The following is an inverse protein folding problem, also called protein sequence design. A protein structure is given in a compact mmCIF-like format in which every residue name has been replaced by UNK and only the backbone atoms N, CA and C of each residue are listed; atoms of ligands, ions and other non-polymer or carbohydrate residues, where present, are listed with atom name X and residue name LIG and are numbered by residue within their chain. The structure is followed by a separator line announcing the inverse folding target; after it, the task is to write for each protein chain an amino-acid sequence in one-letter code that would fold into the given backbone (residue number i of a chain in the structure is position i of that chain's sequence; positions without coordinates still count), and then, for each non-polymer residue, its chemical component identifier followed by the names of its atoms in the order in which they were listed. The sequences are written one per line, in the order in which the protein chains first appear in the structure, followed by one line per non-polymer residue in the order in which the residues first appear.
data_IF_137781294472
#
_entry.id   IF_137781294472
#
_cell.length_a   1.000
_cell.length_b   1.000
_cell.length_c   1.000
_cell.angle_alpha   90.00
_cell.angle_beta   90.00
_cell.angle_gamma   90.00
#
_symmetry.space_group_name_H-M   'P 1'
#
loop_
_entity.id
_entity.type
_entity.pdbx_description
1 polymer ?
#
# COMPACT_ATOMS: atom_id res chain seq x y z
N UNK A 1 -24.23 -20.82 24.22
CA UNK A 1 -23.58 -20.31 25.07
C UNK A 1 -22.99 -18.80 24.48
N UNK A 2 -24.09 -17.81 24.56
CA UNK A 2 -23.45 -16.37 23.09
C UNK A 2 -22.90 -15.46 24.44
N UNK A 3 -21.77 -14.84 23.51
CA UNK A 3 -21.16 -13.82 23.84
C UNK A 3 -22.19 -13.06 25.05
N UNK A 4 -21.63 -12.75 25.66
CA UNK A 4 -22.41 -11.42 26.84
C UNK A 4 -22.17 -10.05 26.40
N UNK A 5 -22.94 -9.06 26.67
CA UNK A 5 -22.48 -8.30 26.56
C UNK A 5 -21.31 -7.08 26.82
N UNK A 6 -20.99 -7.53 28.25
CA UNK A 6 -20.09 -7.43 28.70
C UNK A 6 -18.35 -8.11 28.29
N UNK A 7 -18.52 -9.19 27.83
CA UNK A 7 -17.66 -9.90 26.99
C UNK A 7 -17.36 -9.28 25.78
N UNK A 8 -18.36 -8.80 25.15
CA UNK A 8 -18.24 -8.17 23.75
C UNK A 8 -17.48 -6.27 23.77
N UNK A 9 -18.08 -5.95 25.04
CA UNK A 9 -17.30 -4.45 25.41
C UNK A 9 -16.10 -4.50 26.19
N UNK A 10 -15.67 -5.76 27.04
CA UNK A 10 -14.00 -6.52 27.26
C UNK A 10 -13.14 -6.48 25.62
N UNK A 11 -14.28 -7.27 25.08
CA UNK A 11 -13.44 -7.46 23.43
C UNK A 11 -12.46 -6.20 22.77
N UNK A 12 -14.05 -5.23 23.10
CA UNK A 12 -13.58 -3.91 21.84
C UNK A 12 -12.35 -3.14 22.40
N UNK A 13 -12.67 -2.94 23.99
CA UNK A 13 -11.29 -2.26 24.98
C UNK A 13 -10.11 -3.04 24.50
N UNK A 14 -9.92 -4.03 24.77
CA UNK A 14 -8.74 -4.92 24.66
C UNK A 14 -8.20 -4.71 23.02
N UNK A 15 -9.23 -4.89 21.94
CA UNK A 15 -9.11 -4.94 20.85
C UNK A 15 -8.07 -2.95 20.32
N UNK A 16 -8.85 -1.92 20.60
CA UNK A 16 -8.56 -0.81 20.87
C UNK A 16 -7.12 -0.36 21.20
N UNK A 17 -7.27 -0.87 22.48
CA UNK A 17 -5.59 -0.77 23.16
C UNK A 17 -4.33 -1.26 22.19
N UNK A 18 -5.02 -2.52 21.48
CA UNK A 18 -3.72 -3.31 20.96
C UNK A 18 -3.44 -2.23 19.94
N UNK A 19 -4.63 -1.63 18.87
CA UNK A 19 -3.96 -1.16 17.62
C UNK A 19 -3.55 0.22 18.12
N UNK A 20 -3.83 1.46 19.18
CA UNK A 20 -3.45 2.56 19.46
C UNK A 20 -1.56 2.36 19.61
N UNK A 21 -1.26 1.18 20.45
CA UNK A 21 0.47 1.38 20.24
C UNK A 21 0.81 1.30 18.64
N UNK A 22 0.36 1.02 18.02
CA UNK A 22 1.35 0.83 16.57
C UNK A 22 1.60 2.31 15.57
N UNK A 23 0.94 3.71 16.47
CA UNK A 23 0.93 4.84 16.14
C UNK A 23 2.48 5.30 16.67
N UNK A 24 3.38 4.73 17.11
CA UNK A 24 4.53 5.12 17.68
C UNK A 24 5.75 4.75 17.02
N UNK A 25 5.67 4.52 15.53
CA UNK A 25 6.12 5.06 14.35
C UNK A 25 6.92 6.64 13.96
N UNK A 26 7.05 7.12 15.50
CA UNK A 26 7.38 8.30 14.94
C UNK A 26 8.73 8.77 15.48
N UNK A 27 9.23 8.75 14.09
CA UNK A 27 10.72 9.27 14.34
C UNK A 27 11.01 10.09 12.89
N UNK A 28 10.34 9.45 11.56
CA UNK A 28 11.03 10.51 10.86
C UNK A 28 10.05 11.68 10.34
N UNK A 29 10.33 12.81 10.39
CA UNK A 29 9.79 14.04 9.63
C UNK A 29 9.95 13.97 8.23
N UNK A 30 8.89 13.32 7.26
CA UNK A 30 9.21 12.89 6.09
C UNK A 30 8.66 14.69 5.32
N UNK A 31 9.41 15.37 4.62
CA UNK A 31 9.38 16.72 3.75
C UNK A 31 7.44 16.35 2.73
N UNK A 32 7.05 17.33 2.63
CA UNK A 32 5.94 17.49 1.85
C UNK A 32 6.78 17.00 0.15
N UNK A 33 7.94 17.53 0.08
CA UNK A 33 8.29 17.39 -1.07
C UNK A 33 8.57 15.52 -1.48
N UNK A 34 8.98 15.24 -0.15
CA UNK A 34 9.06 13.47 -0.62
C UNK A 34 7.96 12.87 -0.72
N UNK A 35 7.14 13.39 0.15
CA UNK A 35 5.91 12.60 0.71
C UNK A 35 4.91 12.91 -1.38
N UNK A 36 4.90 13.43 -1.76
CA UNK A 36 4.83 13.61 -3.06
C UNK A 36 5.55 12.57 -3.97
N UNK A 37 6.86 12.78 -4.04
CA UNK A 37 8.02 11.72 -4.74
C UNK A 37 7.04 10.89 -4.62
N UNK A 38 7.53 10.24 -3.39
CA UNK A 38 6.74 8.93 -3.43
C UNK A 38 5.86 8.43 -3.84
N UNK A 39 4.58 9.47 -3.86
CA UNK A 39 3.37 8.88 -4.63
C UNK A 39 3.79 8.84 -6.05
N UNK A 40 4.34 9.41 -6.37
CA UNK A 40 4.16 9.61 -8.12
C UNK A 40 5.04 8.62 -8.51
N UNK A 41 4.47 8.34 -9.96
CA UNK A 41 4.96 6.86 -10.54
C UNK A 41 6.34 7.52 -10.86
N UNK A 42 7.32 6.50 -11.34
CA UNK A 42 9.18 7.12 -11.33
C UNK A 42 8.99 6.91 -12.43
N UNK A 43 8.19 6.54 -13.16
CA UNK A 43 8.68 6.38 -14.81
C UNK A 43 7.66 7.77 -15.30
N UNK A 44 6.35 8.12 -15.08
CA UNK A 44 5.43 9.28 -15.94
C UNK A 44 5.52 10.76 -14.48
N UNK A 45 5.87 10.21 -13.56
CA UNK A 45 6.12 11.60 -12.64
C UNK A 45 4.59 11.91 -12.66
N UNK A 46 3.65 11.03 -12.41
CA UNK A 46 2.10 11.65 -12.13
C UNK A 46 1.73 10.93 -10.70
N UNK A 47 0.93 11.15 -9.84
CA UNK A 47 0.30 11.09 -8.43
C UNK A 47 -0.63 9.77 -9.17
N UNK A 48 -0.15 8.64 -8.76
CA UNK A 48 -1.42 7.46 -9.27
C UNK A 48 -1.08 6.25 -8.78
N UNK A 49 -1.71 5.52 -8.48
CA UNK A 49 -2.15 4.16 -7.88
C UNK A 49 -0.90 3.21 -8.71
N UNK A 50 0.24 2.70 -7.72
CA UNK A 50 1.78 2.14 -8.42
C UNK A 50 1.07 0.22 -8.16
N UNK A 51 1.71 0.00 -8.77
CA UNK A 51 1.73 -1.86 -8.96
C UNK A 51 3.04 -1.91 -8.88
N UNK A 52 3.43 -3.32 -7.80
CA UNK A 52 4.99 -3.60 -7.48
C UNK A 52 5.06 -4.49 -8.35
N UNK A 53 6.39 -4.93 -9.06
CA UNK A 53 6.92 -6.38 -9.60
C UNK A 53 7.55 -7.13 -9.13
N UNK A 54 6.80 -8.32 -9.35
CA UNK A 54 7.16 -9.79 -8.56
C UNK A 54 8.24 -9.78 -8.55
N UNK A 55 9.06 -10.05 -9.26
CA UNK A 55 10.57 -9.64 -9.57
C UNK A 55 11.66 -9.31 -8.73
N UNK A 56 11.11 -8.01 -8.78
CA UNK A 56 12.13 -6.94 -8.43
C UNK A 56 11.65 -6.15 -6.97
N UNK A 57 10.89 -5.90 -6.79
CA UNK A 57 10.05 -5.20 -6.37
C UNK A 57 9.88 -3.90 -6.37
N UNK A 58 10.00 -3.26 -7.72
CA UNK A 58 10.32 -1.77 -8.25
C UNK A 58 8.44 -1.45 -8.36
N UNK A 59 8.17 -0.29 -8.26
CA UNK A 59 6.85 0.21 -8.56
C UNK A 59 6.92 1.00 -9.77
N UNK A 60 6.07 1.17 -10.58
CA UNK A 60 5.11 1.74 -11.30
C UNK A 60 3.90 1.87 -11.49
N UNK A 61 2.92 2.90 -12.06
CA UNK A 61 1.65 2.77 -12.36
C UNK A 61 1.38 1.64 -13.68
N UNK A 62 0.07 1.03 -13.48
CA UNK A 62 -0.43 -0.12 -14.45
C UNK A 62 -0.22 0.43 -15.68
N UNK A 63 -0.36 1.80 -15.83
CA UNK A 63 -0.52 2.17 -17.67
C UNK A 63 1.09 2.32 -18.06
N UNK A 64 2.23 2.96 -17.36
CA UNK A 64 3.23 3.07 -17.57
C UNK A 64 4.06 1.33 -17.23
N UNK A 65 3.22 0.00 -16.68
CA UNK A 65 3.84 -1.33 -17.02
C UNK A 65 3.59 -1.87 -18.52
N UNK A 66 1.90 -1.57 -18.71
CA UNK A 66 1.30 -1.76 -19.65
C UNK A 66 2.36 -1.40 -20.77
N UNK A 67 2.27 -0.01 -20.82
CA UNK A 67 3.24 0.02 -22.43
C UNK A 67 4.65 -0.08 -22.59
N UNK A 68 4.98 -0.31 -20.92
CA UNK A 68 6.48 -0.46 -21.33
C UNK A 68 6.63 -1.79 -21.80
N UNK A 69 5.55 -2.96 -21.14
CA UNK A 69 6.27 -4.26 -21.87
C UNK A 69 5.61 -4.31 -23.34
N UNK A 70 5.32 -3.67 -23.70
CA UNK A 70 4.93 -3.35 -25.37
C UNK A 70 6.72 -3.27 -25.82
N UNK A 71 7.43 -2.31 -25.34
CA UNK A 71 8.09 -2.20 -25.56
C UNK A 71 9.76 -2.78 -25.14
N UNK A 72 9.62 -3.27 -23.74
CA UNK A 72 10.85 -3.71 -23.11
C UNK A 72 10.28 -4.83 -22.46
N UNK A 73 10.52 -5.82 -22.05
CA UNK A 73 10.13 -7.01 -21.33
C UNK A 73 11.27 -7.30 -20.25
N UNK A 74 11.62 -5.88 -19.48
CA UNK A 74 12.69 -5.74 -19.04
C UNK A 74 12.47 -4.68 -17.34
N UNK A 75 12.24 -5.10 -16.42
CA UNK A 75 12.56 -3.59 -15.57
C UNK A 75 13.15 -2.38 -16.03
N UNK A 76 11.83 -1.30 -16.15
CA UNK A 76 12.79 0.33 -16.44
C UNK A 76 13.48 0.56 -15.44
N UNK A 77 13.34 0.08 -13.70
CA UNK A 77 14.45 0.80 -12.69
C UNK A 77 16.14 -0.30 -13.21
N UNK A 78 15.47 -1.72 -12.86
CA UNK A 78 16.57 -2.33 -12.56
C UNK A 78 17.18 -3.03 -13.79
N UNK A 79 16.56 -3.21 -14.86
CA UNK A 79 16.53 -4.67 -15.87
C UNK A 79 16.14 -5.72 -15.81
N UNK A 80 15.75 -6.06 -14.42
CA UNK A 80 15.57 -7.61 -14.15
C UNK A 80 14.00 -7.84 -15.00
N UNK A 81 14.44 -9.12 -16.13
CA UNK A 81 13.66 -10.05 -16.82
C UNK A 81 12.14 -9.31 -16.09
N UNK A 82 11.17 -9.25 -17.16
CA UNK A 82 9.72 -9.56 -16.97
C UNK A 82 8.98 -10.10 -18.02
N UNK A 83 9.54 -10.98 -18.42
CA UNK A 83 9.00 -12.15 -19.12
C UNK A 83 8.20 -13.00 -18.28
N UNK A 84 7.11 -13.31 -18.78
CA UNK A 84 6.39 -14.20 -17.91
C UNK A 84 5.24 -13.48 -16.56
N UNK A 85 5.74 -12.44 -16.34
CA UNK A 85 4.95 -11.37 -15.68
C UNK A 85 3.48 -11.22 -16.24
N UNK A 86 2.64 -10.97 -16.05
CA UNK A 86 0.61 -10.50 -16.58
C UNK A 86 0.45 -9.51 -15.41
N UNK A 87 -0.79 -9.11 -16.13
CA UNK A 87 -1.30 -8.41 -15.04
C UNK A 87 -1.82 -8.89 -13.57
N UNK A 88 -2.14 -9.88 -13.29
CA UNK A 88 -2.73 -10.92 -12.34
C UNK A 88 -1.28 -10.78 -11.59
N UNK A 89 0.18 -10.99 -11.72
CA UNK A 89 0.91 -11.42 -11.05
C UNK A 89 1.56 -10.24 -10.29
N UNK A 90 1.00 -8.70 -10.54
CA UNK A 90 1.23 -7.39 -10.19
C UNK A 90 0.74 -7.85 -8.53
N UNK A 91 1.34 -6.52 -7.60
CA UNK A 91 0.46 -6.19 -6.67
C UNK A 91 0.29 -4.82 -6.15
N UNK A 92 -0.97 -4.48 -5.99
CA UNK A 92 -1.12 -2.65 -5.73
C UNK A 92 -0.02 -2.47 -4.68
N UNK A 93 0.40 -1.18 -4.71
CA UNK A 93 0.94 -0.58 -3.56
C UNK A 93 0.06 0.28 -2.41
N UNK A 94 0.06 -0.20 -1.52
CA UNK A 94 -0.63 0.62 -1.15
C UNK A 94 0.12 1.21 0.30
N UNK A 95 0.12 2.53 0.60
CA UNK A 95 0.96 3.64 0.84
C UNK A 95 -0.28 4.07 2.57
N UNK A 96 0.37 4.28 3.28
CA UNK A 96 -0.43 5.04 4.79
C UNK A 96 -1.70 5.73 5.10
N UNK A 97 -2.05 6.37 3.90
CA UNK A 97 -3.16 7.39 3.54
C UNK A 97 -3.55 6.35 3.22
N UNK A 98 -3.85 5.16 2.68
CA UNK A 98 -4.46 4.15 2.26
C UNK A 98 -5.29 2.96 3.67
N UNK A 99 -4.57 3.53 4.52
CA UNK A 99 -4.77 2.83 6.06
C UNK A 99 -6.41 3.20 6.59
N UNK A 100 -7.39 2.56 6.43
CA UNK A 100 -8.20 3.18 7.09
C UNK A 100 -8.20 2.86 8.71
N UNK A 101 -8.44 3.50 9.82
CA UNK A 101 -8.52 3.16 11.56
C UNK A 101 -9.45 2.60 11.80
N UNK A 102 -9.28 1.41 12.46
CA UNK A 102 -10.63 0.32 12.38
C UNK A 102 -11.98 1.59 13.87
N UNK A 103 -11.31 2.01 14.37
CA UNK A 103 -12.67 3.35 14.80
C UNK A 103 -13.11 4.20 13.69
N UNK A 104 -12.79 4.79 12.85
CA UNK A 104 -13.52 5.24 11.44
C UNK A 104 -14.36 4.10 10.70
N UNK A 105 -13.57 2.32 11.03
CA UNK A 105 -14.71 1.59 10.39
C UNK A 105 -16.38 1.09 11.03
N UNK A 106 -15.84 0.86 12.47
CA UNK A 106 -16.90 1.23 13.16
C UNK A 106 -18.02 2.06 13.70
N UNK A 107 -17.82 3.17 13.04
CA UNK A 107 -18.73 4.78 12.98
C UNK A 107 -19.71 4.30 11.67
N UNK A 108 -19.55 3.53 10.94
CA UNK A 108 -19.93 3.58 9.49
C UNK A 108 -21.15 2.72 9.61
N UNK A 109 -21.43 1.46 10.71
CA UNK A 109 -22.44 0.56 10.73
C UNK A 109 -23.42 1.48 12.01
#
# INVERSE_FOLDING_TARGET
MGITDLDERKQKEEYAIKYQKKNDFKGWKESEIDIERDQECGVCLEVKTKVVLPNCCHQMCFNCYRDWCLRSQSCPFCRDSLKRVNSGDLWIYTDTSDIVDVGTIFKEN
#
